data_IF_762882270596
#
_entry.id   IF_762882270596
#
_cell.length_a   1.000
_cell.length_b   1.000
_cell.length_c   1.000
_cell.angle_alpha   90.00
_cell.angle_beta   90.00
_cell.angle_gamma   90.00
#
_symmetry.space_group_name_H-M   'P 1'
#
loop_
_entity.id
_entity.type
_entity.pdbx_description
1 polymer ?
#
# COMPACT_ATOMS: atom_id res chain seq x y z
N UNK A 1 34.75 -8.48 -6.08
CA UNK A 1 33.22 -9.07 -5.73
C UNK A 1 32.15 -7.84 -6.46
N UNK A 2 31.39 -8.45 -7.19
CA UNK A 2 30.79 -7.83 -7.84
C UNK A 2 29.90 -7.28 -6.29
N UNK A 3 29.21 -6.19 -6.64
CA UNK A 3 27.97 -5.72 -5.77
C UNK A 3 26.86 -6.25 -6.47
N UNK A 4 26.05 -6.55 -5.72
CA UNK A 4 24.41 -7.37 -6.46
C UNK A 4 23.20 -6.35 -5.50
N UNK A 5 22.21 -6.13 -6.26
CA UNK A 5 21.84 -5.10 -5.61
C UNK A 5 20.34 -6.07 -5.03
N UNK A 6 20.11 -5.79 -3.98
CA UNK A 6 19.19 -6.99 -3.11
C UNK A 6 17.50 -6.56 -3.88
N UNK A 7 16.75 -7.52 -4.39
CA UNK A 7 15.59 -7.47 -4.67
C UNK A 7 15.00 -6.52 -3.62
N UNK A 8 14.58 -5.43 -3.09
CA UNK A 8 13.36 -5.03 -2.56
C UNK A 8 12.02 -4.82 -2.42
N UNK A 9 11.37 -6.21 -2.55
CA UNK A 9 10.20 -6.29 -3.39
C UNK A 9 9.50 -7.28 -1.86
N UNK A 10 8.25 -6.68 -1.34
CA UNK A 10 7.78 -7.24 -0.45
C UNK A 10 6.51 -7.45 -1.42
N UNK A 11 5.84 -8.90 -1.63
CA UNK A 11 4.55 -9.52 -1.84
C UNK A 11 3.62 -9.73 -0.99
N UNK A 12 2.84 -8.93 -1.07
CA UNK A 12 1.44 -8.94 -0.51
C UNK A 12 0.41 -9.92 -0.84
N UNK A 13 -0.10 -10.79 -0.51
CA UNK A 13 -1.20 -11.53 -0.70
C UNK A 13 -3.14 -11.77 -0.22
N UNK A 14 -3.59 -11.06 -1.28
CA UNK A 14 -5.15 -10.15 -1.12
C UNK A 14 -6.15 -11.43 -2.20
N UNK A 15 -6.66 -12.28 -1.23
CA UNK A 15 -7.27 -13.34 -1.79
C UNK A 15 -6.25 -14.48 -2.42
N UNK A 16 -6.48 -14.99 -3.51
CA UNK A 16 -5.10 -15.72 -4.07
C UNK A 16 -4.38 -15.21 -5.20
N UNK A 17 -4.25 -13.66 -4.97
CA UNK A 17 -3.26 -13.06 -5.69
C UNK A 17 -2.49 -12.53 -4.94
N UNK A 18 -0.90 -12.24 -5.63
CA UNK A 18 0.05 -11.88 -5.56
C UNK A 18 0.21 -10.50 -5.73
N UNK A 19 0.45 -9.87 -4.98
CA UNK A 19 0.82 -8.19 -5.55
C UNK A 19 2.33 -7.78 -4.81
N UNK A 20 3.69 -7.71 -5.72
CA UNK A 20 4.79 -7.26 -5.49
C UNK A 20 4.89 -5.70 -5.44
N UNK A 21 5.37 -5.55 -4.34
CA UNK A 21 5.84 -4.00 -4.02
C UNK A 21 7.10 -3.85 -4.23
N UNK A 22 7.28 -2.88 -5.08
CA UNK A 22 8.82 -2.57 -5.49
C UNK A 22 9.03 -0.85 -4.86
N UNK A 23 10.05 -1.30 -3.49
CA UNK A 23 10.24 -0.13 -2.74
C UNK A 23 11.23 1.16 -3.71
N UNK A 24 10.74 2.24 -3.95
CA UNK A 24 11.17 3.12 -4.73
C UNK A 24 10.94 4.57 -4.22
N UNK A 25 11.84 5.86 -4.83
CA UNK A 25 11.26 6.85 -3.75
C UNK A 25 10.39 7.61 -4.37
N UNK A 26 9.72 7.22 -6.24
CA UNK A 26 8.49 7.61 -6.69
C UNK A 26 7.37 6.92 -6.04
N UNK A 27 7.62 5.44 -5.56
CA UNK A 27 6.55 4.80 -4.61
C UNK A 27 6.48 5.35 -3.19
N UNK A 28 7.11 5.82 -2.91
CA UNK A 28 7.34 6.40 -1.23
C UNK A 28 6.17 7.67 -1.69
N UNK A 29 6.92 8.19 -2.64
CA UNK A 29 6.16 9.95 -2.75
C UNK A 29 4.93 9.71 -2.93
N UNK A 30 4.45 8.58 -4.26
CA UNK A 30 3.23 8.29 -4.12
C UNK A 30 2.00 8.38 -2.55
N UNK A 31 2.76 7.19 -1.84
CA UNK A 31 1.95 6.44 -1.13
C UNK A 31 1.66 7.55 0.40
N UNK A 32 2.87 8.61 0.29
CA UNK A 32 2.49 9.59 0.82
C UNK A 32 1.75 10.33 1.06
N UNK A 33 1.76 11.01 -0.64
CA UNK A 33 1.06 12.14 -0.84
C UNK A 33 -0.83 11.30 -0.49
N UNK A 34 -0.77 10.01 -0.96
CA UNK A 34 -2.22 9.74 -0.68
C UNK A 34 -2.63 9.73 0.48
N UNK A 35 -1.51 9.24 1.48
CA UNK A 35 -1.83 9.20 2.82
C UNK A 35 -2.35 11.01 3.34
N UNK A 36 -1.85 11.42 3.06
CA UNK A 36 -2.07 12.97 3.44
C UNK A 36 -3.84 13.51 2.97
N UNK A 37 -3.99 12.83 1.71
CA UNK A 37 -5.21 13.12 1.05
C UNK A 37 -6.38 12.29 1.97
N UNK A 38 -5.97 11.13 2.36
CA UNK A 38 -7.24 10.42 3.46
C UNK A 38 -7.21 11.06 4.28
N UNK A 39 -6.24 11.94 5.05
CA UNK A 39 -5.86 12.37 6.44
C UNK A 39 -7.01 13.75 6.34
N UNK A 40 -6.81 14.38 5.35
CA UNK A 40 -7.80 15.32 4.62
C UNK A 40 -9.26 14.83 5.01
N UNK A 41 -9.63 14.26 4.30
CA UNK A 41 -10.82 13.45 4.58
C UNK A 41 -11.28 12.77 5.93
N UNK A 42 -10.35 12.87 6.62
CA UNK A 42 -11.28 12.60 8.14
C UNK A 42 -12.49 13.08 8.60
N UNK A 43 -13.54 12.42 9.24
CA UNK A 43 -14.52 12.96 9.25
C UNK A 43 -15.43 13.11 8.00
N UNK A 44 -14.94 13.34 6.87
CA UNK A 44 -15.85 13.81 5.60
C UNK A 44 -16.77 12.78 5.58
N UNK A 45 -18.50 13.17 5.53
CA UNK A 45 -19.49 12.62 5.33
C UNK A 45 -20.06 11.67 4.10
N UNK A 46 -18.79 11.95 2.96
CA UNK A 46 -19.41 12.05 1.35
C UNK A 46 -18.05 10.67 1.20
N UNK A 47 -18.81 9.29 1.27
CA UNK A 47 -18.36 7.82 1.19
C UNK A 47 -17.89 7.63 -0.21
N UNK A 48 -18.33 8.43 -0.95
CA UNK A 48 -17.60 8.07 -2.86
C UNK A 48 -16.45 9.31 -2.69
N UNK A 49 -15.61 10.32 -2.13
CA UNK A 49 -14.51 10.61 -1.62
C UNK A 49 -13.71 10.18 -0.77
N UNK A 50 -13.82 9.24 0.01
CA UNK A 50 -13.40 8.48 1.11
C UNK A 50 -12.82 7.14 0.45
N UNK A 51 -14.10 6.62 -0.58
CA UNK A 51 -13.19 5.31 -1.52
C UNK A 51 -12.42 5.51 -1.98
N UNK A 52 -12.86 6.36 -2.96
CA UNK A 52 -11.66 6.93 -3.85
C UNK A 52 -10.41 7.31 -3.51
N UNK A 53 -10.23 8.18 -2.02
CA UNK A 53 -8.78 8.27 -1.49
C UNK A 53 -8.20 6.71 -1.27
N UNK A 54 -9.06 5.85 -0.53
CA UNK A 54 -8.83 4.55 -0.12
C UNK A 54 -8.17 4.06 -1.52
N UNK A 55 -8.67 3.30 -2.29
CA UNK A 55 -8.69 3.14 -3.18
C UNK A 55 -6.95 3.78 -4.06
N UNK A 56 -7.33 5.32 -4.19
CA UNK A 56 -5.66 5.57 -4.85
C UNK A 56 -4.28 5.60 -3.69
N UNK A 57 -4.82 5.54 -2.69
CA UNK A 57 -3.47 4.91 -1.97
C UNK A 57 -3.36 3.32 -1.56
N UNK A 58 -4.10 2.38 -2.08
CA UNK A 58 -3.83 1.13 -2.58
C UNK A 58 -3.12 1.26 -3.73
N UNK A 59 -3.83 1.78 -4.94
CA UNK A 59 -2.85 1.56 -6.38
C UNK A 59 -1.45 2.64 -6.13
N UNK A 60 -1.00 3.20 -5.18
CA UNK A 60 0.03 4.46 -5.02
C UNK A 60 0.94 3.06 -4.00
N UNK A 61 0.73 2.15 -3.41
CA UNK A 61 1.30 0.76 -2.85
C UNK A 61 1.55 -0.14 -3.69
N UNK A 62 0.25 -0.60 -4.31
CA UNK A 62 0.58 -1.62 -5.16
C UNK A 62 0.86 -1.60 -7.05
N UNK A 63 0.26 -0.42 -7.38
CA UNK A 63 0.40 -0.07 -8.90
C UNK A 63 -1.17 0.33 -9.14
N UNK A 64 -0.97 1.18 -10.32
CA UNK A 64 -2.32 1.77 -11.22
C UNK A 64 -3.31 0.43 -11.47
N UNK A 65 -4.45 0.38 -11.20
CA UNK A 65 -5.94 -0.28 -11.20
C UNK A 65 -5.58 -1.43 -10.26
N UNK A 66 -4.48 -1.75 -9.18
CA UNK A 66 -4.55 -3.06 -8.42
C UNK A 66 -5.98 -2.50 -7.74
N UNK A 67 -6.25 -1.87 -7.34
CA UNK A 67 -7.46 -1.35 -5.90
C UNK A 67 -8.66 -2.02 -6.69
N UNK A 68 -8.82 -1.49 -8.08
CA UNK A 68 -10.36 -1.89 -9.36
C UNK A 68 -9.78 -3.53 -8.93
N UNK A 69 -9.29 -3.77 -9.45
CA UNK A 69 -8.87 -5.53 -9.39
C UNK A 69 -9.27 -6.48 -8.16
N UNK A 70 -8.78 -5.57 -6.99
CA UNK A 70 -9.45 -6.63 -5.62
C UNK A 70 -10.29 -6.30 -5.62
N UNK A 71 -11.24 -5.66 -5.62
CA UNK A 71 -12.22 -5.25 -5.34
C UNK A 71 -13.33 -5.71 -6.75
N UNK A 72 -12.99 -6.04 -7.71
CA UNK A 72 -14.05 -6.63 -8.62
C UNK A 72 -14.68 -7.46 -8.68
N UNK A 73 -16.33 -7.30 -8.75
CA UNK A 73 -17.16 -8.01 -8.61
C UNK A 73 -17.56 -8.61 -7.07
N UNK A 74 -17.25 -7.30 -6.67
CA UNK A 74 -17.52 -6.99 -4.86
C UNK A 74 -18.14 -5.76 -4.62
N UNK A 75 -18.97 -5.66 -3.49
CA UNK A 75 -19.07 -4.02 -2.73
C UNK A 75 -18.83 -4.19 -1.70
N UNK A 76 -17.50 -3.43 -1.81
CA UNK A 76 -16.83 -3.74 -0.74
C UNK A 76 -17.04 -2.02 -0.21
N UNK A 77 -17.00 -1.84 1.11
CA UNK A 77 -17.56 -0.57 1.63
C UNK A 77 -15.97 -0.25 2.23
N UNK A 78 -16.30 0.99 2.25
CA UNK A 78 -15.42 2.00 2.84
C UNK A 78 -14.41 1.54 3.78
N UNK A 79 -15.14 0.74 4.73
CA UNK A 79 -14.74 -0.08 6.33
C UNK A 79 -13.79 -1.29 5.81
N UNK A 80 -14.53 -1.77 4.91
CA UNK A 80 -13.20 -3.26 4.04
C UNK A 80 -12.17 -2.66 3.11
N UNK A 81 -12.36 -1.33 2.36
CA UNK A 81 -11.42 -1.10 1.45
C UNK A 81 -10.55 -0.66 2.46
N UNK A 82 -10.72 0.37 3.94
CA UNK A 82 -9.53 0.78 4.79
C UNK A 82 -9.12 -0.84 5.02
N UNK A 83 -9.65 -1.75 5.37
CA UNK A 83 -9.07 -2.74 6.03
C UNK A 83 -8.08 -3.81 5.25
N UNK A 84 -8.24 -3.38 3.92
CA UNK A 84 -7.37 -4.03 2.78
C UNK A 84 -6.08 -2.90 3.21
N UNK A 85 -6.74 -1.61 3.12
CA UNK A 85 -4.77 -0.70 3.18
C UNK A 85 -4.69 -1.08 4.07
N UNK A 86 -5.04 -1.22 5.37
CA UNK A 86 -4.35 -1.28 6.59
C UNK A 86 -3.50 -2.92 6.97
N UNK A 87 -3.87 -3.87 5.87
CA UNK A 87 -3.33 -5.08 5.69
C UNK A 87 -1.88 -4.72 5.14
N UNK A 88 -2.07 -3.51 4.02
CA UNK A 88 -1.25 -3.70 3.16
C UNK A 88 0.23 -2.80 4.05
N UNK A 89 -0.24 -1.65 4.41
CA UNK A 89 0.84 -0.94 5.55
C UNK A 89 1.23 -2.00 6.69
N UNK A 90 0.91 -2.78 7.13
CA UNK A 90 1.06 -3.44 8.12
C UNK A 90 2.17 -4.29 7.54
N UNK A 91 2.25 -4.92 6.40
CA UNK A 91 3.02 -5.49 5.53
C UNK A 91 4.47 -5.37 5.03
N UNK A 92 4.06 -4.05 4.85
CA UNK A 92 5.02 -2.78 4.05
C UNK A 92 5.72 -2.40 5.52
N UNK A 93 5.43 -2.07 6.73
CA UNK A 93 6.06 -1.99 8.16
C UNK A 93 7.12 -2.86 8.10
N UNK A 94 6.77 -3.83 7.93
CA UNK A 94 7.08 -4.79 8.87
C UNK A 94 7.98 -5.43 7.95
N UNK A 95 7.91 -5.45 6.27
CA UNK A 95 9.29 -5.44 5.67
C UNK A 95 10.50 -4.39 5.98
N UNK A 96 9.51 -3.05 6.10
CA UNK A 96 10.75 -2.46 6.27
C UNK A 96 11.60 -2.15 7.40
N UNK A 97 11.17 -2.71 8.48
CA UNK A 97 11.42 -3.34 9.89
C UNK A 97 12.43 -3.93 9.45
N UNK A 98 12.66 -5.10 8.92
CA UNK A 98 13.57 -6.17 8.64
C UNK A 98 15.12 -5.03 8.10
N UNK A 99 14.94 -3.83 7.15
CA UNK A 99 16.07 -3.32 6.59
C UNK A 99 16.46 -2.91 7.76
N UNK A 100 15.56 -1.98 8.21
CA UNK A 100 16.28 -0.91 9.78
C UNK A 100 17.18 -1.79 10.55
N UNK A 101 16.21 -2.92 11.10
CA UNK A 101 17.15 -3.90 12.14
C UNK A 101 18.93 -4.20 11.11
N UNK A 102 18.54 -4.46 10.35
CA UNK A 102 19.86 -4.65 9.29
C UNK A 102 21.22 -3.35 9.66
N UNK A 103 20.17 -2.64 9.39
CA UNK A 103 21.07 -1.21 9.30
C UNK A 103 21.47 -1.15 10.61
N UNK A 104 21.18 -0.68 11.95
CA UNK A 104 21.26 -0.97 12.91
C UNK A 104 22.32 -1.51 13.33
N UNK A 105 22.71 -2.79 13.19
CA UNK A 105 23.25 -3.70 13.53
C UNK A 105 24.56 -3.40 13.36
N UNK A 106 25.31 -2.80 12.30
CA UNK A 106 26.54 -2.40 11.77
C UNK A 106 27.37 -1.48 12.99
#
# INVERSE_FOLDING_TARGET
MAYRFKDRICTVEIEDKKYPISFSHAMSERVTEAAVKLRELKGCKDEAAVVAAIDNAIDAALGDGCAAEIFEGRTASAVERLDVLKYIQVETAAFTDRFADVRTKQ
#
